data_IF_406157962037
#
_entry.id   IF_406157962037
#
_cell.length_a   1.000
_cell.length_b   1.000
_cell.length_c   1.000
_cell.angle_alpha   90.00
_cell.angle_beta   90.00
_cell.angle_gamma   90.00
#
_symmetry.space_group_name_H-M   'P 1'
#
loop_
_entity.id
_entity.type
_entity.pdbx_description
1 polymer ?
#
# COMPACT_ATOMS: atom_id res chain seq x y z
N UNK A 1 6.45 48.32 -87.51
CA UNK A 1 7.83 48.51 -86.47
C UNK A 1 6.88 48.02 -85.31
N UNK A 2 7.05 46.27 -84.72
CA UNK A 2 6.08 46.65 -83.83
C UNK A 2 7.30 46.13 -82.79
N UNK A 3 7.01 46.83 -81.19
CA UNK A 3 7.61 46.89 -80.48
C UNK A 3 7.06 45.98 -78.81
N UNK A 4 7.80 44.92 -78.44
CA UNK A 4 7.32 43.48 -77.57
C UNK A 4 7.69 44.07 -76.10
N UNK A 5 7.52 44.67 -75.25
CA UNK A 5 7.86 44.63 -73.71
C UNK A 5 7.66 43.12 -73.41
N UNK A 6 8.91 42.70 -72.82
CA UNK A 6 9.20 41.66 -71.55
C UNK A 6 8.77 42.01 -70.41
N UNK A 7 7.49 41.42 -69.73
CA UNK A 7 7.11 41.31 -68.71
C UNK A 7 7.77 40.72 -67.53
N UNK A 8 8.87 41.40 -66.59
CA UNK A 8 9.73 39.99 -65.68
C UNK A 8 8.32 40.03 -64.65
N UNK A 9 8.10 38.63 -64.74
CA UNK A 9 7.30 38.36 -63.35
C UNK A 9 8.16 38.25 -62.02
N UNK A 10 7.83 38.76 -60.62
CA UNK A 10 8.51 38.78 -59.75
C UNK A 10 7.69 37.57 -58.53
N UNK A 11 7.92 36.30 -58.88
CA UNK A 11 7.59 34.88 -57.55
C UNK A 11 8.16 35.64 -56.28
N UNK A 12 7.23 35.98 -55.64
CA UNK A 12 7.74 36.35 -54.22
C UNK A 12 7.10 34.64 -53.11
N UNK A 13 8.69 33.93 -52.80
CA UNK A 13 8.15 32.87 -51.66
C UNK A 13 7.80 33.45 -50.52
N UNK A 14 6.54 33.51 -50.29
CA UNK A 14 6.03 33.57 -48.74
C UNK A 14 6.44 32.28 -48.18
N UNK A 15 7.63 32.32 -46.99
CA UNK A 15 7.89 31.73 -46.34
C UNK A 15 7.21 31.12 -45.20
N UNK A 16 6.00 30.13 -44.83
CA UNK A 16 5.07 30.51 -43.79
C UNK A 16 6.04 29.74 -42.80
N UNK A 17 6.01 30.06 -42.18
CA UNK A 17 6.82 30.43 -40.51
C UNK A 17 5.63 29.04 -39.34
N UNK A 18 5.45 27.27 -39.81
CA UNK A 18 4.90 26.92 -38.85
C UNK A 18 5.59 26.97 -37.86
N UNK A 19 4.51 27.40 -36.77
CA UNK A 19 5.41 27.54 -34.91
C UNK A 19 5.02 26.24 -34.68
N UNK A 20 6.55 25.99 -34.40
CA UNK A 20 7.47 24.49 -33.64
C UNK A 20 6.43 24.89 -32.05
N UNK A 21 5.09 23.82 -32.09
CA UNK A 21 4.58 23.69 -30.60
C UNK A 21 6.01 22.71 -29.80
N UNK A 22 5.97 23.24 -28.92
CA UNK A 22 6.92 22.56 -27.90
C UNK A 22 5.82 21.42 -27.42
N UNK A 23 6.13 20.25 -27.62
CA UNK A 23 6.01 18.39 -27.58
C UNK A 23 5.83 18.48 -26.20
N UNK A 24 5.15 19.04 -25.48
CA UNK A 24 4.53 18.71 -24.17
C UNK A 24 5.29 17.21 -23.67
N UNK A 25 6.55 16.94 -23.16
CA UNK A 25 6.71 15.68 -22.78
C UNK A 25 5.40 15.39 -21.73
N UNK A 26 4.72 14.41 -21.99
CA UNK A 26 3.86 13.64 -20.68
C UNK A 26 4.90 13.23 -19.97
N UNK A 27 4.65 13.73 -18.96
CA UNK A 27 4.88 13.94 -17.38
C UNK A 27 5.14 12.08 -17.04
N UNK A 28 6.33 11.31 -16.53
CA UNK A 28 6.52 10.20 -16.63
C UNK A 28 5.43 9.92 -15.39
N UNK A 29 4.92 9.08 -15.80
CA UNK A 29 3.70 8.23 -14.66
C UNK A 29 3.61 7.23 -13.89
N UNK A 30 5.18 6.53 -14.64
CA UNK A 30 5.57 5.28 -13.77
C UNK A 30 5.85 5.45 -11.95
N UNK A 31 6.06 4.56 -11.62
CA UNK A 31 6.62 4.23 -10.08
C UNK A 31 8.05 4.09 -10.34
N UNK A 32 8.64 4.97 -9.73
CA UNK A 32 10.17 4.64 -9.47
C UNK A 32 10.61 4.33 -7.79
N UNK A 33 10.55 2.99 -7.92
CA UNK A 33 10.54 2.82 -6.31
C UNK A 33 12.33 2.09 -5.62
N UNK A 34 12.60 2.19 -5.18
CA UNK A 34 13.60 1.71 -4.30
C UNK A 34 13.61 1.09 -2.98
N UNK A 35 13.62 -0.46 -3.96
CA UNK A 35 12.84 -1.65 -3.31
C UNK A 35 14.14 -2.37 -2.22
N UNK A 36 13.72 -2.61 -0.94
CA UNK A 36 14.64 -3.11 -0.20
C UNK A 36 14.25 -4.57 -0.12
N UNK A 37 14.83 -5.13 0.22
CA UNK A 37 14.78 -6.84 0.50
C UNK A 37 16.14 -7.53 1.31
N UNK A 38 15.66 -8.50 2.16
CA UNK A 38 17.03 -8.98 2.83
C UNK A 38 17.15 -10.78 1.89
N UNK A 39 18.24 -10.92 1.87
CA UNK A 39 18.34 -12.40 1.25
C UNK A 39 19.33 -13.09 1.59
N UNK A 40 18.88 -14.42 2.00
CA UNK A 40 20.14 -15.19 2.43
C UNK A 40 21.23 -15.13 1.78
N UNK A 41 21.83 -15.10 2.92
CA UNK A 41 23.69 -15.32 2.55
C UNK A 41 24.49 -16.52 3.80
N UNK A 42 25.54 -16.40 3.93
CA UNK A 42 26.21 -17.76 4.57
C UNK A 42 25.68 -17.46 6.25
N UNK A 43 25.39 -18.25 6.73
CA UNK A 43 25.38 -18.19 8.28
C UNK A 43 24.16 -17.52 8.98
N UNK A 44 22.99 -17.78 8.80
CA UNK A 44 22.03 -16.92 8.81
C UNK A 44 21.63 -15.53 8.92
N UNK A 45 22.80 -14.92 7.90
CA UNK A 45 22.95 -12.92 7.83
C UNK A 45 21.98 -12.85 6.84
N UNK A 46 21.07 -11.84 6.77
CA UNK A 46 20.25 -11.43 5.94
C UNK A 46 20.92 -10.30 5.22
N UNK A 47 21.91 -9.60 4.64
CA UNK A 47 21.78 -8.22 4.53
C UNK A 47 20.71 -7.92 3.43
N UNK A 48 20.55 -6.01 3.64
CA UNK A 48 20.15 -5.72 3.33
C UNK A 48 20.39 -5.60 1.56
N UNK A 49 19.87 -5.69 0.75
CA UNK A 49 20.14 -5.11 -0.90
C UNK A 49 18.72 -4.33 -1.53
N UNK A 50 18.94 -3.27 -2.05
CA UNK A 50 18.21 -2.77 -2.39
C UNK A 50 18.23 -2.72 -3.78
N UNK A 51 17.04 -2.41 -4.87
CA UNK A 51 16.83 -2.44 -5.91
C UNK A 51 16.20 -1.44 -6.31
N UNK A 52 16.73 -0.54 -7.41
CA UNK A 52 15.57 0.51 -8.60
C UNK A 52 14.42 -0.44 -9.05
N UNK A 53 13.14 -0.46 -9.13
CA UNK A 53 12.23 -1.13 -10.05
C UNK A 53 11.53 0.14 -10.59
N UNK A 54 10.83 -0.39 -11.69
CA UNK A 54 9.90 0.86 -12.26
C UNK A 54 8.76 0.04 -12.38
N UNK A 55 7.23 0.21 -11.69
CA UNK A 55 6.36 -0.55 -11.51
C UNK A 55 5.20 0.91 -12.97
N UNK A 56 4.23 0.19 -13.35
CA UNK A 56 3.31 0.73 -14.05
C UNK A 56 2.09 1.13 -13.12
N UNK A 57 1.87 2.13 -12.75
CA UNK A 57 0.61 2.92 -12.03
C UNK A 57 -0.58 1.83 -11.82
N UNK A 58 -0.96 2.14 -13.68
CA UNK A 58 -2.51 1.10 -14.13
C UNK A 58 -2.70 -0.16 -13.61
N UNK A 59 -1.58 -0.82 -13.49
CA UNK A 59 -1.04 -2.10 -12.92
C UNK A 59 -0.60 -2.51 -11.59
N UNK A 60 -0.94 -1.18 -10.82
CA UNK A 60 -0.77 -1.44 -9.47
C UNK A 60 -1.81 -0.97 -8.35
N UNK A 61 -2.03 -1.89 -7.68
CA UNK A 61 -2.94 -1.06 -6.42
C UNK A 61 -2.34 -1.00 -5.32
N UNK A 62 -2.87 0.08 -4.43
CA UNK A 62 -2.49 0.15 -3.22
C UNK A 62 -3.46 0.17 -2.20
N UNK A 63 -3.20 -0.77 -1.24
CA UNK A 63 -4.27 -1.17 -0.01
C UNK A 63 -3.90 -0.40 1.08
N UNK A 64 -5.06 0.07 1.80
CA UNK A 64 -4.96 0.96 2.81
C UNK A 64 -5.71 -0.30 4.33
N UNK A 65 -4.69 -1.07 4.50
CA UNK A 65 -5.01 -1.62 6.09
C UNK A 65 -5.75 -1.00 6.81
N UNK A 66 -6.98 -1.78 7.58
CA UNK A 66 -7.58 -1.29 8.78
C UNK A 66 -6.92 -0.06 9.39
N UNK A 67 -7.41 1.15 8.73
CA UNK A 67 -7.01 2.33 9.10
C UNK A 67 -8.23 2.97 9.79
N UNK A 68 -8.54 2.28 10.96
CA UNK A 68 -9.67 2.24 11.80
C UNK A 68 -9.64 4.05 12.55
N UNK A 69 -10.96 4.40 12.63
CA UNK A 69 -11.21 5.61 13.59
C UNK A 69 -11.06 5.68 14.91
N UNK A 70 -10.80 4.25 15.78
CA UNK A 70 -10.62 3.82 16.82
C UNK A 70 -10.07 2.76 16.99
N UNK A 71 -9.41 2.33 18.12
CA UNK A 71 -8.24 1.13 18.35
C UNK A 71 -8.87 0.79 19.96
N UNK A 72 -9.37 -0.29 20.70
CA UNK A 72 -9.01 -0.75 21.90
C UNK A 72 -7.85 -0.51 22.62
N UNK A 73 -6.67 -0.36 21.93
CA UNK A 73 -5.35 -0.35 22.71
C UNK A 73 -5.31 1.82 22.41
N UNK A 74 -5.03 2.43 22.90
CA UNK A 74 -5.41 4.12 22.78
C UNK A 74 -3.85 4.32 22.49
N UNK A 75 -2.83 3.38 23.02
CA UNK A 75 -1.46 4.08 21.87
C UNK A 75 -1.68 4.07 20.59
N UNK A 76 -2.27 2.61 20.27
CA UNK A 76 -2.66 2.30 18.73
C UNK A 76 -3.20 3.15 18.00
N UNK A 77 -4.52 3.38 18.62
CA UNK A 77 -5.12 4.50 18.10
C UNK A 77 -5.10 5.95 17.86
N UNK A 78 -3.72 6.13 18.86
CA UNK A 78 -2.89 7.31 18.68
C UNK A 78 -1.93 7.25 17.75
N UNK A 79 -1.32 6.35 17.21
CA UNK A 79 -0.37 6.18 16.24
C UNK A 79 -0.76 6.12 14.88
N UNK A 80 -2.00 5.63 14.72
CA UNK A 80 -3.25 5.59 13.28
C UNK A 80 -3.53 7.12 12.95
N UNK A 81 -3.80 7.73 14.38
CA UNK A 81 -4.58 9.33 14.09
C UNK A 81 -3.16 10.38 13.47
N UNK A 82 -1.93 9.67 13.76
CA UNK A 82 -0.71 10.22 13.66
C UNK A 82 -0.48 10.12 11.64
N UNK A 83 -0.32 8.71 11.67
CA UNK A 83 -0.07 8.38 10.29
C UNK A 83 -1.34 8.64 9.25
N UNK A 84 -2.24 8.71 9.76
CA UNK A 84 -3.59 9.15 9.05
C UNK A 84 -3.22 10.16 8.06
N UNK A 85 -3.03 11.28 8.17
CA UNK A 85 -2.75 12.55 7.69
C UNK A 85 -1.15 12.20 6.29
N UNK A 86 -0.39 11.93 6.78
CA UNK A 86 0.79 11.64 5.98
C UNK A 86 0.22 10.32 4.93
N UNK A 87 -0.60 9.30 5.24
CA UNK A 87 -0.93 8.42 4.22
C UNK A 87 -1.89 8.58 3.43
N UNK A 88 -2.86 9.30 3.83
CA UNK A 88 -3.71 9.79 2.86
C UNK A 88 -2.92 10.94 1.75
N UNK A 89 -1.91 12.24 1.91
CA UNK A 89 -1.14 12.36 1.31
C UNK A 89 -0.25 11.13 0.00
N UNK A 90 -0.19 10.36 0.35
CA UNK A 90 0.59 8.93 0.08
C UNK A 90 -0.55 8.31 -0.99
N UNK A 91 -2.05 8.31 -0.56
CA UNK A 91 -3.14 8.00 -1.15
C UNK A 91 -3.55 8.78 -2.70
N UNK A 92 -3.54 10.19 -2.28
CA UNK A 92 -3.41 11.37 -3.11
C UNK A 92 -2.54 10.93 -4.17
N UNK A 93 -1.35 10.95 -3.89
CA UNK A 93 -0.37 10.90 -4.85
C UNK A 93 -0.54 9.38 -6.03
N UNK A 94 -0.83 8.56 -5.47
CA UNK A 94 -1.00 7.01 -5.60
C UNK A 94 -2.12 7.03 -6.72
N UNK A 95 -3.27 7.98 -6.45
CA UNK A 95 -4.23 7.94 -7.00
C UNK A 95 -4.29 9.37 -8.46
N UNK A 96 -3.43 9.97 -8.43
CA UNK A 96 -3.53 10.95 -9.31
C UNK A 96 -2.62 10.14 -10.74
N UNK A 97 -1.41 9.61 -9.86
CA UNK A 97 -0.84 8.42 -10.56
C UNK A 97 -1.72 7.15 -11.35
N UNK A 98 -2.99 6.88 -11.05
CA UNK A 98 -3.70 6.18 -11.39
C UNK A 98 -3.14 4.82 -10.60
N UNK A 99 -2.77 4.73 -9.96
CA UNK A 99 -2.98 3.48 -9.05
C UNK A 99 -4.38 2.97 -8.48
N UNK A 100 -4.99 1.79 -8.27
CA UNK A 100 -6.32 1.22 -8.11
C UNK A 100 -6.08 1.50 -6.31
N UNK A 101 -6.60 2.11 -5.86
CA UNK A 101 -6.86 2.47 -4.43
C UNK A 101 -8.05 1.32 -3.56
N UNK A 102 -7.66 0.88 -2.80
CA UNK A 102 -8.48 -0.57 -1.84
C UNK A 102 -8.47 0.00 -0.59
N UNK A 103 -9.59 0.33 0.15
CA UNK A 103 -9.64 0.97 0.91
C UNK A 103 -10.34 -0.82 2.15
N UNK A 104 -9.82 -1.32 2.69
CA UNK A 104 -9.75 -2.22 3.95
C UNK A 104 -9.82 -2.73 4.94
N UNK A 105 -11.27 -1.77 5.31
CA UNK A 105 -11.19 -1.28 6.80
C UNK A 105 -12.02 -3.08 7.40
N UNK A 106 -11.37 -3.67 8.05
CA UNK A 106 -11.67 -4.99 8.01
C UNK A 106 -13.01 -4.85 9.48
N UNK A 107 -14.00 -6.05 9.35
CA UNK A 107 -15.37 -5.70 9.97
C UNK A 107 -16.41 -4.89 10.14
N UNK A 108 -16.07 -3.67 9.39
CA UNK A 108 -17.06 -2.54 9.38
C UNK A 108 -17.05 -2.00 8.08
N UNK A 109 -16.97 -2.74 6.71
CA UNK A 109 -17.08 -2.49 5.52
C UNK A 109 -19.18 -2.40 5.15
N UNK A 110 -19.57 -2.69 6.25
CA UNK A 110 -21.17 -2.72 6.32
C UNK A 110 -21.43 -1.13 6.50
N UNK A 111 -20.59 -0.47 7.10
CA UNK A 111 -20.98 1.08 7.35
C UNK A 111 -21.13 1.83 5.87
N UNK A 112 -20.70 1.07 5.06
CA UNK A 112 -20.33 1.59 3.51
C UNK A 112 -20.64 1.25 2.78
N UNK A 113 -22.12 0.13 3.04
CA UNK A 113 -22.71 -0.68 2.12
C UNK A 113 -23.68 -0.20 1.06
N UNK A 114 -24.10 1.35 1.35
CA UNK A 114 -24.48 1.94 -0.13
C UNK A 114 -23.60 3.10 -0.79
N UNK A 115 -22.50 2.78 -0.26
CA UNK A 115 -21.22 3.49 -0.87
C UNK A 115 -21.14 2.85 -2.40
N UNK A 116 -21.07 3.89 -3.64
CA UNK A 116 -20.14 3.74 -5.06
C UNK A 116 -19.12 2.85 -4.68
N UNK A 117 -18.23 3.19 -3.73
CA UNK A 117 -16.66 2.52 -3.49
C UNK A 117 -17.07 0.52 -2.90
N UNK A 118 -18.11 0.70 -2.08
CA UNK A 118 -18.55 -0.91 -2.04
C UNK A 118 -19.04 -1.33 -2.88
N UNK A 119 -19.78 -0.65 -3.38
CA UNK A 119 -20.24 -1.60 -4.91
C UNK A 119 -19.78 -2.10 -6.13
N UNK A 120 -18.23 -1.13 -6.08
CA UNK A 120 -17.60 -1.43 -7.36
C UNK A 120 -16.99 -2.55 -6.67
N UNK A 121 -16.23 -2.45 -5.69
CA UNK A 121 -16.07 -4.44 -4.99
C UNK A 121 -16.84 -5.02 -5.09
N UNK A 122 -18.12 -4.89 -4.79
CA UNK A 122 -19.18 -6.09 -4.98
C UNK A 122 -19.21 -6.48 -6.50
N UNK A 123 -19.30 -5.27 -7.07
CA UNK A 123 -19.89 -5.69 -8.48
C UNK A 123 -18.42 -6.30 -9.58
N UNK A 124 -17.50 -6.48 -8.62
CA UNK A 124 -16.55 -7.22 -9.66
C UNK A 124 -16.69 -8.34 -10.15
N UNK A 125 -16.36 -8.85 -11.77
CA UNK A 125 -16.65 -10.36 -11.98
C UNK A 125 -16.10 -11.03 -11.14
N UNK A 126 -16.48 -12.18 -11.13
CA UNK A 126 -15.65 -13.25 -9.96
C UNK A 126 -14.42 -14.25 -11.02
N UNK A 127 -13.44 -14.01 -10.12
CA UNK A 127 -12.15 -14.49 -11.06
C UNK A 127 -11.39 -15.95 -10.26
N UNK A 128 -11.18 -17.05 -10.83
CA UNK A 128 -11.23 -17.66 -10.14
C UNK A 128 -8.86 -17.75 -9.41
N UNK A 129 -9.08 -17.90 -8.43
CA UNK A 129 -8.01 -17.38 -7.67
C UNK A 129 -6.57 -18.77 -8.20
N UNK A 130 -5.71 -18.78 -8.28
CA UNK A 130 -4.70 -19.93 -8.83
C UNK A 130 -4.23 -20.66 -7.92
N UNK A 131 -4.77 -20.19 -6.48
CA UNK A 131 -4.23 -21.10 -4.85
C UNK A 131 -5.69 -20.87 -4.37
N UNK A 132 -6.36 -21.98 -3.79
CA UNK A 132 -7.23 -21.27 -2.80
C UNK A 132 -6.49 -20.02 -1.92
N UNK A 133 -7.54 -19.69 -1.71
CA UNK A 133 -7.71 -18.44 -1.00
C UNK A 133 -7.79 -19.40 0.59
N UNK A 134 -7.40 -18.89 2.14
CA UNK A 134 -7.82 -19.34 3.57
C UNK A 134 -9.32 -19.00 3.74
N UNK A 135 -9.75 -20.01 4.30
CA UNK A 135 -11.20 -19.97 4.94
C UNK A 135 -10.85 -20.32 6.84
N UNK A 136 -9.76 -20.54 6.91
CA UNK A 136 -10.04 -20.12 7.94
C UNK A 136 -10.00 -18.61 8.65
N UNK A 137 -10.73 -18.24 10.21
CA UNK A 137 -11.34 -17.29 10.48
C UNK A 137 -10.61 -16.75 11.37
N UNK A 138 -10.25 -15.30 11.62
CA UNK A 138 -9.86 -14.73 12.93
C UNK A 138 -10.31 -13.70 12.62
N UNK A 139 -10.89 -13.12 14.08
CA UNK A 139 -11.56 -11.60 14.03
C UNK A 139 -12.65 -11.23 13.31
N UNK A 140 -13.17 -12.27 12.75
CA UNK A 140 -14.42 -11.93 11.67
C UNK A 140 -14.29 -12.09 10.52
N UNK A 141 -12.82 -11.97 9.66
CA UNK A 141 -12.46 -12.30 8.69
C UNK A 141 -11.50 -13.70 8.01
N UNK A 142 -11.18 -14.28 7.12
CA UNK A 142 -10.81 -15.18 6.65
C UNK A 142 -9.34 -14.73 7.01
N UNK A 143 -8.68 -15.69 7.44
CA UNK A 143 -7.13 -15.29 7.56
C UNK A 143 -5.85 -16.01 7.08
N UNK A 144 -4.79 -15.50 6.33
CA UNK A 144 -3.92 -16.40 6.01
C UNK A 144 -2.44 -16.52 7.12
N UNK A 145 -2.69 -17.13 7.42
CA UNK A 145 -1.77 -18.18 8.88
C UNK A 145 -0.49 -18.50 8.66
N UNK A 146 0.74 -17.98 9.32
CA UNK A 146 2.15 -18.25 9.14
C UNK A 146 2.35 -19.59 8.44
N UNK A 147 3.38 -19.40 7.03
CA UNK A 147 3.59 -20.67 6.14
C UNK A 147 5.20 -21.06 7.57
N UNK A 148 5.18 -22.45 8.32
CA UNK A 148 6.56 -22.94 8.96
C UNK A 148 7.46 -23.05 8.01
N UNK A 149 6.93 -23.35 6.52
CA UNK A 149 7.97 -23.61 5.71
C UNK A 149 8.53 -22.81 4.88
N UNK A 150 7.59 -21.52 4.92
CA UNK A 150 8.21 -20.27 4.29
C UNK A 150 8.76 -19.36 5.84
N UNK A 151 8.30 -19.30 6.54
CA UNK A 151 8.36 -18.10 7.00
C UNK A 151 8.70 -18.52 9.11
N UNK A 152 10.30 -17.71 9.91
CA UNK A 152 9.92 -18.36 11.28
C UNK A 152 9.17 -17.68 11.89
N UNK A 153 8.72 -17.99 13.51
CA UNK A 153 8.18 -17.16 14.08
C UNK A 153 8.50 -15.53 13.86
N UNK A 154 7.43 -14.98 14.02
CA UNK A 154 7.70 -13.43 14.40
C UNK A 154 8.84 -12.93 15.10
N UNK A 155 9.25 -12.17 15.06
CA UNK A 155 10.76 -11.75 15.90
C UNK A 155 10.37 -10.96 17.70
N UNK A 156 8.98 -10.34 17.45
CA UNK A 156 8.67 -10.19 18.78
C UNK A 156 7.61 -10.92 19.50
N UNK A 157 7.01 -10.62 20.88
CA UNK A 157 6.24 -11.34 21.23
C UNK A 157 5.01 -10.44 21.50
N UNK A 158 3.93 -10.78 20.80
CA UNK A 158 2.60 -10.41 20.56
C UNK A 158 1.31 -10.86 21.32
N UNK A 159 1.96 -12.30 22.29
CA UNK A 159 0.60 -12.78 22.85
C UNK A 159 -0.38 -12.13 23.84
N UNK A 160 0.41 -11.14 24.45
CA UNK A 160 -1.05 -10.38 24.84
C UNK A 160 -1.37 -8.90 23.81
N UNK A 161 -1.60 -9.30 22.25
CA UNK A 161 -2.37 -8.57 21.89
C UNK A 161 -1.39 -7.23 21.41
N UNK A 162 -0.15 -7.17 22.27
CA UNK A 162 1.02 -5.84 22.05
C UNK A 162 0.62 -4.42 22.44
N UNK A 163 -0.19 -4.91 22.84
CA UNK A 163 -1.02 -3.01 23.56
C UNK A 163 0.34 -2.50 24.50
N UNK A 164 0.57 -1.59 23.60
CA UNK A 164 1.96 -0.39 24.56
C UNK A 164 1.30 1.06 25.15
N UNK A 165 0.08 0.51 25.60
CA UNK A 165 -0.50 1.74 26.87
C UNK A 165 0.58 1.51 28.28
N UNK A 166 1.25 2.39 28.57
CA UNK A 166 1.68 2.47 30.27
C UNK A 166 0.48 2.66 30.78
N UNK A 167 0.66 1.94 32.53
CA UNK A 167 -0.38 1.62 33.48
C UNK A 167 -1.33 0.95 33.20
N UNK A 168 -2.61 1.38 33.32
CA UNK A 168 -3.93 -0.09 33.19
C UNK A 168 -3.91 -0.36 31.77
N UNK A 169 -3.89 -1.41 31.46
CA UNK A 169 -3.89 -2.45 29.87
C UNK A 169 -5.40 -1.88 29.65
N UNK A 170 -5.60 -1.69 28.49
CA UNK A 170 -6.71 -1.29 27.78
C UNK A 170 -7.34 -2.86 27.91
N UNK A 171 -8.95 -2.52 27.84
CA UNK A 171 -9.92 -3.55 27.52
C UNK A 171 -9.74 -4.28 26.23
N UNK A 172 -9.54 -5.41 25.81
CA UNK A 172 -9.72 -5.82 24.44
C UNK A 172 -11.14 -5.45 24.04
N UNK A 173 -11.75 -5.09 23.13
CA UNK A 173 -13.02 -5.16 22.44
C UNK A 173 -13.37 -4.36 21.21
N UNK A 174 -14.45 -4.38 20.61
CA UNK A 174 -14.46 -3.59 19.20
C UNK A 174 -14.65 -1.94 19.82
N UNK A 175 -14.15 -1.09 19.12
CA UNK A 175 -13.81 0.21 19.40
C UNK A 175 -14.05 0.78 18.10
N UNK A 176 -13.74 -0.13 16.89
CA UNK A 176 -13.66 0.70 15.68
C UNK A 176 -14.51 0.85 15.08
N UNK A 177 -15.67 1.79 14.01
CA UNK A 177 -16.87 1.87 13.35
C UNK A 177 -16.83 1.76 11.92
N UNK A 178 -15.48 2.49 11.48
CA UNK A 178 -15.38 3.16 10.12
C UNK A 178 -14.15 3.40 9.96
N UNK A 179 -13.07 3.52 8.65
CA UNK A 179 -12.30 3.88 8.71
C UNK A 179 -11.90 5.21 9.34
N UNK A 180 -10.44 5.98 9.49
CA UNK A 180 -10.68 7.25 9.89
C UNK A 180 -10.77 7.92 8.83
N UNK A 181 -11.51 9.43 8.92
CA UNK A 181 -12.15 9.88 8.28
C UNK A 181 -11.54 10.70 7.69
N UNK A 182 -9.67 11.39 8.40
CA UNK A 182 -8.30 11.85 7.68
C UNK A 182 -8.09 11.17 6.39
N UNK A 183 -8.55 10.18 5.95
CA UNK A 183 -8.32 9.27 4.94
C UNK A 183 -9.30 9.34 3.75
N UNK A 184 -9.05 10.11 2.98
CA UNK A 184 -10.61 10.09 2.04
C UNK A 184 -10.51 9.19 0.91
N UNK A 185 -11.62 8.80 0.91
CA UNK A 185 -12.50 7.41 0.02
C UNK A 185 -12.94 8.48 -0.66
N UNK A 186 -12.21 8.14 -2.33
CA UNK A 186 -12.70 9.52 -3.09
C UNK A 186 -13.33 8.40 -4.43
N UNK A 187 -14.11 9.18 -5.38
CA UNK A 187 -14.97 8.47 -6.47
C UNK A 187 -13.83 7.51 -7.16
N UNK A 188 -14.05 5.89 -7.29
CA UNK A 188 -13.21 5.33 -8.31
C UNK A 188 -12.24 4.75 -7.47
N UNK A 189 -11.92 4.46 -6.23
CA UNK A 189 -11.49 3.97 -5.46
C UNK A 189 -12.69 2.35 -5.06
N UNK A 190 -12.50 1.93 -4.67
CA UNK A 190 -12.79 0.62 -4.10
C UNK A 190 -12.61 0.43 -2.48
N UNK A 191 -13.93 -0.34 -2.15
CA UNK A 191 -13.17 -0.89 -0.62
C UNK A 191 -14.13 -2.47 -0.20
N UNK A 192 -13.57 -2.84 0.55
CA UNK A 192 -13.53 -4.28 1.09
C UNK A 192 -12.41 -5.05 1.37
N UNK A 193 -13.02 -6.07 2.44
CA UNK A 193 -11.95 -6.31 3.32
C UNK A 193 -12.39 -8.04 3.02
N UNK A 194 -13.21 -8.10 1.71
CA UNK A 194 -12.94 -9.79 1.51
C UNK A 194 -11.71 -10.03 0.66
N UNK A 195 -11.10 -11.40 0.96
CA UNK A 195 -10.39 -11.72 -0.41
C UNK A 195 -10.25 -12.29 -1.59
N UNK A 196 -11.62 -12.52 -1.74
CA UNK A 196 -12.49 -13.05 -3.12
C UNK A 196 -12.67 -11.70 -3.99
N UNK A 197 -13.42 -10.82 -3.33
CA UNK A 197 -13.77 -9.58 -3.87
C UNK A 197 -12.60 -8.65 -4.30
N UNK A 198 -11.68 -8.72 -3.57
CA UNK A 198 -10.22 -8.01 -3.63
C UNK A 198 -9.46 -8.80 -4.64
N UNK A 199 -9.30 -9.92 -4.35
CA UNK A 199 -9.36 -10.94 -5.82
C UNK A 199 -9.82 -10.56 -7.50
N UNK A 200 -11.38 -10.55 -7.10
CA UNK A 200 -11.97 -10.12 -8.52
C UNK A 200 -11.50 -8.88 -8.93
N UNK A 201 -11.23 -7.24 -8.38
CA UNK A 201 -10.66 -6.33 -8.77
C UNK A 201 -9.83 -6.34 -9.41
N UNK A 202 -8.40 -7.37 -8.85
CA UNK A 202 -7.15 -7.05 -9.34
C UNK A 202 -7.02 -7.87 -10.57
N UNK A 203 -8.09 -8.91 -10.75
CA UNK A 203 -8.05 -9.31 -11.93
C UNK A 203 -8.88 -8.35 -13.12
N UNK A 204 -10.11 -8.24 -12.68
CA UNK A 204 -10.78 -7.32 -13.38
C UNK A 204 -9.86 -5.70 -14.14
N UNK A 205 -9.09 -5.15 -13.35
CA UNK A 205 -8.53 -4.11 -13.72
C UNK A 205 -6.69 -4.53 -14.26
N UNK A 206 -6.54 -5.73 -14.39
CA UNK A 206 -5.17 -6.11 -14.69
C UNK A 206 -4.31 -5.78 -14.10
N UNK A 207 -4.45 -6.23 -12.79
CA UNK A 207 -3.02 -5.35 -11.34
C UNK A 207 -1.96 -6.41 -11.09
N UNK A 208 -1.15 -6.48 -11.65
CA UNK A 208 0.01 -7.12 -11.12
C UNK A 208 0.92 -6.95 -9.67
N UNK A 209 0.69 -5.65 -9.37
CA UNK A 209 1.70 -4.69 -8.43
C UNK A 209 0.50 -4.77 -7.39
N UNK A 210 1.18 -4.99 -6.14
CA UNK A 210 0.14 -4.66 -4.71
C UNK A 210 0.99 -4.33 -3.89
N UNK A 211 0.96 -2.67 -3.13
CA UNK A 211 1.21 -2.05 -2.23
C UNK A 211 0.66 -2.23 -0.83
N UNK A 212 1.36 -2.74 -0.04
CA UNK A 212 0.30 -2.53 1.15
C UNK A 212 0.65 -1.64 1.82
N UNK A 213 -0.10 -0.90 2.81
CA UNK A 213 -0.49 0.06 3.70
C UNK A 213 -0.88 -0.23 5.37
N UNK A 214 -0.80 0.42 6.49
CA UNK A 214 -2.16 0.28 7.70
C UNK A 214 -1.65 -0.22 8.05
N UNK A 215 -2.50 -0.77 9.12
CA UNK A 215 -2.28 -1.55 10.73
C UNK A 215 -2.59 -2.83 10.46
N UNK A 216 -2.36 -3.57 11.84
CA UNK A 216 -1.16 -3.36 12.13
C UNK A 216 -0.19 -4.36 11.34
N UNK A 217 1.07 -4.39 11.13
CA UNK A 217 1.97 -4.52 10.32
C UNK A 217 1.73 -6.98 10.67
N UNK A 218 2.04 -6.60 12.13
CA UNK A 218 2.85 -7.93 12.96
C UNK A 218 1.34 -8.45 12.59
N UNK A 219 0.11 -8.18 12.45
CA UNK A 219 -1.43 -9.17 12.20
C UNK A 219 -1.62 -8.89 11.38
N UNK A 220 -2.86 -8.00 10.88
CA UNK A 220 -3.81 -7.69 9.62
C UNK A 220 -3.13 -7.37 7.99
N UNK A 221 -1.92 -6.57 8.17
CA UNK A 221 -1.40 -6.64 7.20
C UNK A 221 -0.66 -7.73 6.36
N UNK A 222 -0.11 -8.74 7.28
CA UNK A 222 0.26 -10.12 7.31
C UNK A 222 -0.72 -10.79 6.39
N UNK A 223 -1.77 -11.30 7.74
CA UNK A 223 -2.39 -11.85 8.01
C UNK A 223 -4.09 -11.82 7.32
N UNK A 224 -4.49 -10.57 6.63
CA UNK A 224 -5.96 -10.84 6.40
C UNK A 224 -6.20 -11.21 4.78
N UNK A 225 -7.20 -11.83 4.30
CA UNK A 225 -7.13 -12.21 3.07
C UNK A 225 -6.73 -11.14 1.74
N UNK A 226 -6.14 -9.98 1.94
CA UNK A 226 -5.82 -9.07 1.43
C UNK A 226 -5.14 -8.70 1.45
N UNK A 227 -4.13 -9.27 2.70
CA UNK A 227 -2.77 -8.95 3.46
C UNK A 227 -1.30 -9.55 2.38
N UNK A 228 -0.17 -9.20 2.92
CA UNK A 228 0.82 -9.43 2.13
C UNK A 228 0.96 -10.92 2.02
N UNK A 229 1.07 -11.64 2.83
CA UNK A 229 0.83 -13.45 2.68
C UNK A 229 -0.34 -13.73 1.61
N UNK A 230 -1.34 -13.55 1.52
CA UNK A 230 -2.57 -14.05 0.84
C UNK A 230 -2.16 -13.29 -0.94
N UNK A 231 -2.20 -12.05 -0.98
CA UNK A 231 -1.17 -11.77 -1.93
C UNK A 231 -0.18 -11.97 -2.96
N UNK A 232 1.13 -12.47 -2.00
CA UNK A 232 2.37 -13.12 -2.81
C UNK A 232 2.07 -14.72 -3.00
N UNK A 233 0.57 -15.34 -2.00
CA UNK A 233 0.46 -16.63 -2.40
C UNK A 233 -0.17 -17.06 -3.40
N UNK A 234 -1.01 -15.94 -4.42
CA UNK A 234 -1.71 -15.47 -4.93
C UNK A 234 -0.79 -15.04 -6.54
N UNK A 235 0.41 -15.20 -6.57
CA UNK A 235 1.47 -14.83 -7.28
C UNK A 235 1.31 -13.26 -7.77
N UNK A 236 1.09 -12.35 -6.91
CA UNK A 236 1.31 -10.66 -7.23
C UNK A 236 2.45 -10.15 -6.92
N UNK A 237 3.26 -9.54 -7.24
CA UNK A 237 4.26 -8.41 -7.46
C UNK A 237 3.50 -7.46 -5.92
N UNK A 238 4.15 -8.05 -4.63
CA UNK A 238 3.99 -7.41 -3.63
C UNK A 238 4.98 -6.59 -2.88
N UNK A 239 4.66 -4.89 -2.22
CA UNK A 239 5.42 -4.47 -1.70
C UNK A 239 5.03 -3.84 -0.27
N UNK A 240 5.73 -3.57 0.73
CA UNK A 240 4.94 -3.21 1.79
C UNK A 240 5.87 -1.65 1.82
N UNK A 241 5.06 -0.78 2.09
CA UNK A 241 5.54 0.75 2.26
C UNK A 241 5.63 0.90 3.65
N UNK A 242 6.90 0.55 4.13
CA UNK A 242 7.54 0.43 5.74
C UNK A 242 7.58 1.47 6.17
N UNK A 243 7.16 2.75 6.21
CA UNK A 243 6.84 3.95 6.46
C UNK A 243 5.50 4.09 6.96
N UNK A 244 4.44 3.80 6.67
CA UNK A 244 3.37 3.85 6.20
C UNK A 244 2.55 2.52 7.04
N UNK A 245 3.23 2.40 8.54
CA UNK A 245 2.40 1.52 9.21
C UNK A 245 3.24 1.72 10.59
N UNK A 246 2.33 0.19 10.80
CA UNK A 246 2.63 -0.11 12.87
C UNK A 246 2.37 -1.00 12.83
N UNK A 247 3.34 -1.63 14.35
CA UNK A 247 2.80 -2.96 14.73
C UNK A 247 1.86 -2.85 16.12
N UNK A 248 1.63 -4.05 16.04
CA UNK A 248 0.40 -4.28 17.98
C UNK A 248 2.37 -4.85 18.66
N UNK A 249 2.70 -4.19 19.24
CA UNK A 249 3.78 -4.73 20.17
C UNK A 249 3.85 -3.97 21.33
N UNK A 250 4.33 -4.68 22.85
CA UNK A 250 4.54 -3.80 24.07
C UNK A 250 6.04 -4.37 24.30
N UNK A 251 6.71 -3.24 24.28
CA UNK A 251 8.18 -3.00 24.60
C UNK A 251 8.41 -3.95 25.85
N UNK A 252 7.38 -4.12 27.09
CA UNK A 252 7.78 -4.97 28.01
C UNK A 252 7.56 -6.36 27.37
N UNK A 253 7.61 -6.95 26.49
CA UNK A 253 7.46 -8.28 25.90
C UNK A 253 8.91 -8.17 25.36
N UNK A 254 9.15 -9.49 24.72
CA UNK A 254 10.50 -9.64 23.47
C UNK A 254 10.47 -9.48 22.57
N UNK A 255 10.92 -8.51 22.20
CA UNK A 255 12.57 -8.64 22.42
C UNK A 255 12.99 -7.61 23.74
N UNK A 256 12.17 -6.77 23.69
CA UNK A 256 12.16 -6.34 25.17
C UNK A 256 13.11 -4.51 24.55
N UNK A 257 12.68 -4.45 23.35
CA UNK A 257 13.10 -3.03 22.12
C UNK A 257 12.26 -1.86 22.27
N UNK A 258 12.18 -0.80 22.18
CA UNK A 258 11.30 0.42 22.10
C UNK A 258 10.61 -0.74 20.62
N UNK A 259 8.72 0.21 21.28
CA UNK A 259 8.00 -0.13 19.84
C UNK A 259 8.53 0.28 18.58
N UNK A 260 9.42 1.65 18.57
CA UNK A 260 9.41 1.34 17.29
C UNK A 260 10.75 0.44 16.43
N UNK A 261 11.40 0.12 17.20
CA UNK A 261 12.32 -0.84 17.05
C UNK A 261 11.82 -2.41 16.74
N UNK A 262 10.47 -2.49 17.59
CA UNK A 262 9.95 -3.63 17.73
C UNK A 262 9.24 -3.84 16.11
N UNK A 263 8.89 -2.79 15.41
CA UNK A 263 7.65 -2.35 14.22
C UNK A 263 9.43 -2.97 13.28
N UNK A 264 10.29 -2.58 13.51
CA UNK A 264 11.76 -2.33 12.38
C UNK A 264 11.51 -4.38 12.18
N UNK A 265 11.78 -4.69 13.24
CA UNK A 265 12.13 -6.20 13.29
C UNK A 265 11.43 -7.02 12.33
N UNK A 266 9.74 -6.58 12.56
CA UNK A 266 8.83 -6.99 12.10
C UNK A 266 9.11 -6.59 10.43
N UNK A 267 9.12 -5.48 9.97
CA UNK A 267 9.92 -5.16 8.63
C UNK A 267 10.89 -5.92 7.99
N UNK A 268 11.71 -6.18 8.72
CA UNK A 268 12.65 -6.95 8.07
C UNK A 268 12.73 -8.92 8.21
N UNK A 269 11.22 -8.85 8.80
CA UNK A 269 10.50 -10.48 8.90
C UNK A 269 10.42 -10.41 7.45
N UNK A 270 9.70 -9.04 7.11
CA UNK A 270 8.35 -9.22 5.95
C UNK A 270 9.77 -9.76 4.52
N UNK A 271 10.93 -8.62 5.00
CA UNK A 271 11.86 -8.42 3.97
C UNK A 271 12.76 -9.27 3.70
N UNK A 272 12.46 -10.25 4.75
CA UNK A 272 13.41 -11.77 4.68
C UNK A 272 12.36 -12.94 4.38
N UNK A 273 11.02 -12.61 3.93
CA UNK A 273 10.31 -13.97 4.27
C UNK A 273 8.98 -14.13 2.92
N UNK A 274 9.03 -12.60 2.92
CA UNK A 274 7.77 -12.01 2.07
C UNK A 274 7.80 -11.76 0.54
N UNK A 275 8.03 -10.33 1.05
CA UNK A 275 7.91 -9.19 0.08
C UNK A 275 9.24 -7.83 0.14
N UNK A 276 9.87 -7.21 -0.44
CA UNK A 276 10.18 -6.27 -0.80
C UNK A 276 9.63 -5.05 0.30
N UNK A 277 10.39 -4.25 0.65
CA UNK A 277 9.55 -2.66 1.24
C UNK A 277 10.73 -1.63 0.95
N UNK A 278 9.23 -0.38 0.60
CA UNK A 278 10.17 0.70 0.01
C UNK A 278 9.38 2.38 0.82
N UNK A 279 10.15 3.13 1.18
CA UNK A 279 9.71 4.18 1.62
C UNK A 279 8.55 5.66 0.62
N UNK A 280 7.82 5.89 1.34
CA UNK A 280 6.59 7.13 1.03
C UNK A 280 6.97 7.91 0.51
N UNK A 281 8.33 8.34 0.42
CA UNK A 281 9.31 8.88 -0.19
C UNK A 281 9.21 9.18 -1.85
N UNK A 282 9.47 7.51 -2.30
CA UNK A 282 9.84 7.38 -3.76
C UNK A 282 8.32 7.89 -4.35
N UNK A 283 6.92 8.18 -3.65
CA UNK A 283 5.88 8.34 -4.27
C UNK A 283 5.21 9.81 -4.20
N UNK A 284 5.89 10.42 -3.43
CA UNK A 284 5.37 11.73 -2.70
C UNK A 284 6.87 12.45 -2.42
N UNK A 285 7.95 11.86 -2.75
CA UNK A 285 8.71 13.30 -2.91
C UNK A 285 9.47 14.18 -1.82
N UNK A 286 8.50 13.60 -0.87
CA UNK A 286 9.15 14.29 0.94
C UNK A 286 9.72 13.37 1.42
N UNK A 287 9.92 13.53 2.52
CA UNK A 287 10.75 12.65 3.51
C UNK A 287 10.09 11.46 3.85
N UNK A 288 10.89 10.58 3.73
CA UNK A 288 9.79 9.30 5.14
C UNK A 288 8.78 9.56 6.31
N UNK A 289 8.20 9.30 6.08
CA UNK A 289 7.16 9.51 7.42
C UNK A 289 7.51 8.75 9.20
N UNK A 290 7.94 9.20 9.93
CA UNK A 290 8.41 9.05 11.59
C UNK A 290 7.30 9.64 12.31
N UNK A 291 7.59 8.87 13.37
CA UNK A 291 6.09 8.71 14.42
C UNK A 291 7.03 9.81 15.11
N UNK A 292 6.36 10.93 16.01
CA UNK A 292 6.60 11.73 16.89
C UNK A 292 7.57 11.44 17.91
N UNK A 293 7.19 10.31 18.47
CA UNK A 293 7.98 9.90 19.29
C UNK A 293 8.99 8.61 19.38
N UNK A 294 8.92 8.72 18.09
CA UNK A 294 10.48 7.86 17.13
C UNK A 294 11.41 8.48 17.10
N UNK A 295 12.55 8.92 18.35
CA UNK A 295 13.75 9.97 18.42
C UNK A 295 14.98 9.26 17.89
N UNK A 296 14.74 8.01 17.14
CA UNK A 296 16.08 7.32 16.33
C UNK A 296 16.68 7.90 14.88
#
# INVERSE_FOLDING_TARGET
>A
MKSRAFGCAFMILSASLFPLTPLLRAADSDLHLTMRSRTPARAHNFPVVEKQVTWDPKKTALVVCDMWDDHWCKSAARRVGELAGPLNEVVKQARAKGVLIIHAPSSVTKFYENTPQRKLAQAAPFARTPVPLSTNERWGTTWCWPDPKRETDLPIDDSDMGCSCTGTKCAIREAWTRQISLIEIAPGDALTDNGQETWNLLEQRGIVNVILTGVHLNMCVLGRPFGIRQMVNVGKNVALMRDMTDTMYNPEKRPMVNHFEGTDLVIEHVEKWWCPSFASSDLTGKSAFRFKEDKR
#
